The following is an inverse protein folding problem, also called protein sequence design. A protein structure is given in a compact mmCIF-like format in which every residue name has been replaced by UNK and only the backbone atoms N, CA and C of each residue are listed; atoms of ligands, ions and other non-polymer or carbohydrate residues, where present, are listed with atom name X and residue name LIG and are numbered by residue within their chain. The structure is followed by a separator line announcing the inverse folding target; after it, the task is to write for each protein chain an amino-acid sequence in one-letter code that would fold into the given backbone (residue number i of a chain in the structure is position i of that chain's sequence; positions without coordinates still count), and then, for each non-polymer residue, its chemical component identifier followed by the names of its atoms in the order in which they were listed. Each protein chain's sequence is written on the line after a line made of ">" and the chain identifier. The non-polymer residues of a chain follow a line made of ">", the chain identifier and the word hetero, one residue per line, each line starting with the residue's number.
data_IF_910288311530
#
_entry.id   IF_910288311530
#
_cell.length_a   1.000
_cell.length_b   1.000
_cell.length_c   1.000
_cell.angle_alpha   90.00
_cell.angle_beta   90.00
_cell.angle_gamma   90.00
#
_symmetry.space_group_name_H-M   'P 1'
#
loop_
_entity.id
_entity.type
_entity.pdbx_description
1 polymer ?
#
# COMPACT_ATOMS: atom_id res chain seq x y z
N UNK A 1 8.12 7.54 3.63
CA UNK A 1 8.83 6.51 4.70
C UNK A 1 9.48 6.99 5.85
N UNK A 2 10.67 7.71 5.90
CA UNK A 2 11.50 8.30 6.98
C UNK A 2 10.78 9.58 7.65
N UNK A 3 9.65 10.41 7.07
CA UNK A 3 9.22 11.23 7.85
C UNK A 3 7.84 10.48 8.87
N UNK A 4 7.17 9.31 8.56
CA UNK A 4 6.42 8.67 8.53
C UNK A 4 6.62 8.31 10.13
N UNK A 5 7.85 7.23 9.89
CA UNK A 5 8.28 6.25 10.76
C UNK A 5 8.98 7.65 12.01
N UNK A 6 9.27 8.83 11.79
CA UNK A 6 10.06 9.94 12.52
C UNK A 6 8.95 10.33 13.34
N UNK A 7 7.56 10.09 12.98
CA UNK A 7 6.21 10.99 13.75
C UNK A 7 5.66 9.59 13.95
N UNK A 8 6.07 8.67 15.10
CA UNK A 8 5.48 7.39 15.03
C UNK A 8 4.30 6.11 14.35
N UNK A 9 4.26 6.88 12.99
CA UNK A 9 3.27 5.93 11.84
C UNK A 9 4.54 5.00 11.41
N UNK A 10 4.17 3.55 12.17
CA UNK A 10 4.74 2.30 11.39
C UNK A 10 4.10 2.36 9.86
N UNK A 11 4.85 2.18 9.52
CA UNK A 11 4.35 2.11 7.90
C UNK A 11 5.26 0.94 7.48
N UNK A 12 4.74 0.26 6.27
CA UNK A 12 5.63 -0.65 5.18
C UNK A 12 5.10 -0.08 3.61
N UNK A 13 6.29 -0.63 2.84
CA UNK A 13 6.06 0.04 1.10
C UNK A 13 6.23 -1.25 0.35
N UNK A 14 4.91 -0.81 -0.34
CA UNK A 14 4.73 -2.07 -1.80
C UNK A 14 4.97 -1.40 -3.48
N UNK A 15 6.20 -1.90 -3.76
CA UNK A 15 6.52 -1.26 -4.93
C UNK A 15 7.13 -2.37 -6.07
N UNK A 16 7.58 -2.55 -6.95
CA UNK A 16 7.63 -3.47 -8.06
C UNK A 16 9.18 -3.70 -8.17
N UNK A 17 9.91 -3.26 -7.25
CA UNK A 17 11.24 -3.69 -6.64
C UNK A 17 11.37 -4.40 -5.62
N UNK A 18 10.28 -4.85 -4.44
CA UNK A 18 10.36 -5.99 -4.01
C UNK A 18 10.31 -7.46 -4.47
N UNK A 19 10.86 -8.31 -3.98
CA UNK A 19 10.82 -9.54 -4.18
C UNK A 19 9.45 -10.20 -3.90
N UNK A 20 8.98 -11.25 -5.00
CA UNK A 20 7.36 -11.80 -4.47
C UNK A 20 7.54 -12.04 -2.66
N UNK A 21 8.12 -12.55 -2.36
CA UNK A 21 8.48 -13.31 -1.23
C UNK A 21 8.38 -12.03 -0.19
N UNK A 22 9.02 -11.24 0.50
CA UNK A 22 8.73 -9.81 1.16
C UNK A 22 7.53 -8.95 0.51
N UNK A 23 7.11 -9.25 -0.53
CA UNK A 23 5.74 -8.26 -1.07
C UNK A 23 4.78 -9.38 -0.30
N UNK A 24 4.57 -10.85 -0.58
CA UNK A 24 4.06 -11.65 0.35
C UNK A 24 3.77 -11.31 2.08
N UNK A 25 4.66 -11.44 2.06
CA UNK A 25 5.18 -10.91 3.99
C UNK A 25 4.69 -10.10 4.65
N UNK A 26 4.85 -8.95 3.48
CA UNK A 26 4.42 -7.41 4.04
C UNK A 26 3.08 -7.45 3.46
N UNK A 27 2.42 -7.81 2.91
CA UNK A 27 0.79 -8.13 2.41
C UNK A 27 0.06 -8.98 3.64
N UNK A 28 0.60 -9.93 4.72
CA UNK A 28 0.53 -10.50 5.87
C UNK A 28 0.23 -9.81 6.95
N UNK A 29 1.29 -9.00 6.77
CA UNK A 29 1.28 -7.68 8.11
C UNK A 29 0.45 -7.10 8.29
N UNK A 30 -0.06 -6.43 6.76
CA UNK A 30 -1.11 -5.27 6.74
C UNK A 30 -2.71 -6.01 6.88
N UNK A 31 -2.46 -7.17 6.42
CA UNK A 31 -3.72 -7.67 6.21
C UNK A 31 -4.14 -8.26 7.99
N UNK A 32 -3.21 -8.99 8.86
CA UNK A 32 -3.15 -8.61 10.10
C UNK A 32 -3.23 -7.28 11.10
N UNK A 33 -3.06 -6.54 10.45
CA UNK A 33 -3.12 -4.82 11.06
C UNK A 33 -1.40 -4.73 11.97
N UNK A 34 -1.14 -5.23 11.85
CA UNK A 34 0.74 -5.43 12.52
C UNK A 34 1.31 -4.20 12.70
N UNK A 35 0.95 -3.53 10.66
CA UNK A 35 1.22 -2.50 10.11
C UNK A 35 0.44 -1.82 9.64
N UNK A 36 -0.30 -0.72 9.93
CA UNK A 36 -1.65 -0.43 10.03
C UNK A 36 -1.62 0.52 8.48
N UNK A 37 -0.68 0.96 8.22
CA UNK A 37 0.06 1.86 7.17
C UNK A 37 0.83 1.50 5.87
N UNK A 38 0.32 1.51 4.53
CA UNK A 38 1.29 0.59 3.93
C UNK A 38 1.25 2.15 2.55
N UNK A 39 2.91 2.12 2.29
CA UNK A 39 2.72 3.00 0.87
C UNK A 39 2.80 2.39 0.00
N UNK A 40 2.13 2.10 -1.21
CA UNK A 40 2.22 1.43 -2.32
C UNK A 40 2.07 2.58 -3.53
N UNK A 41 2.97 1.85 -4.62
CA UNK A 41 2.97 2.25 -6.17
C UNK A 41 2.06 1.80 -7.08
N UNK A 42 0.96 2.67 -7.76
CA UNK A 42 0.21 1.96 -8.54
C UNK A 42 0.14 1.18 -9.25
N UNK A 43 1.65 0.14 -9.65
CA UNK A 43 1.16 -0.97 -10.10
C UNK A 43 1.41 -2.23 -9.21
N UNK A 44 2.07 -1.96 -8.03
CA UNK A 44 2.26 -2.84 -6.58
C UNK A 44 0.68 -2.74 -6.33
N UNK A 45 0.46 -1.88 -6.31
CA UNK A 45 -0.99 -1.47 -5.12
C UNK A 45 -2.32 -2.48 -6.60
N UNK A 46 -2.17 -2.76 -7.66
CA UNK A 46 -3.16 -3.65 -8.47
C UNK A 46 -3.25 -4.57 -7.87
N UNK A 47 -4.58 -5.12 -7.45
CA UNK A 47 -5.63 -6.32 -6.84
C UNK A 47 -5.31 -6.87 -5.37
N UNK A 48 -5.09 -5.92 -4.58
CA UNK A 48 -4.75 -5.47 -3.05
C UNK A 48 -6.79 -5.75 -2.46
N UNK A 49 -6.57 -7.40 -2.35
CA UNK A 49 -7.66 -7.60 -1.76
C UNK A 49 -7.29 -7.67 -0.11
N UNK A 50 -8.14 -6.19 0.76
CA UNK A 50 -7.81 -6.09 2.01
C UNK A 50 -9.21 -6.19 2.37
N UNK A 51 -9.90 -7.00 2.83
CA UNK A 51 -11.70 -6.61 3.59
C UNK A 51 -11.42 -5.11 4.27
N UNK A 52 -10.45 -5.27 5.29
CA UNK A 52 -10.75 -4.16 6.49
C UNK A 52 -10.17 -2.85 5.86
N UNK A 53 -10.06 -2.83 4.55
CA UNK A 53 -9.42 -1.40 4.44
C UNK A 53 -10.31 -0.20 4.07
N UNK A 54 -10.12 0.66 5.22
CA UNK A 54 -10.83 1.35 5.38
C UNK A 54 -11.07 3.23 4.84
N UNK A 55 -9.74 3.61 4.10
CA UNK A 55 -8.86 4.69 3.37
C UNK A 55 -8.22 4.12 2.59
N UNK A 56 -8.31 4.82 1.37
CA UNK A 56 -7.19 5.16 0.55
C UNK A 56 -6.78 6.66 0.31
N UNK A 57 -5.59 6.85 0.23
CA UNK A 57 -4.90 8.27 -0.22
C UNK A 57 -4.34 8.53 -1.37
N UNK A 58 -4.71 9.08 -2.21
CA UNK A 58 -3.49 9.60 -3.07
C UNK A 58 -3.09 10.19 -3.10
N UNK A 59 -2.00 9.84 -3.07
CA UNK A 59 -0.98 10.80 -2.47
C UNK A 59 -0.38 12.08 -3.40
N UNK A 60 0.08 10.69 -4.87
CA UNK A 60 0.35 11.40 -6.03
C UNK A 60 -1.31 11.48 -6.90
N UNK A 61 -1.48 12.38 -7.71
CA UNK A 61 -2.93 12.31 -8.71
C UNK A 61 -2.37 10.72 -9.23
N UNK A 62 -3.22 10.05 -9.86
CA UNK A 62 -3.34 8.76 -10.83
C UNK A 62 -2.90 9.70 -12.01
N UNK A 63 -2.48 9.26 -12.99
CA UNK A 63 -2.31 9.62 -14.42
C UNK A 63 -3.43 9.19 -15.14
N UNK A 64 -4.27 8.11 -15.29
CA UNK A 64 -5.00 7.74 -15.83
C UNK A 64 -6.49 7.24 -14.79
N UNK A 65 -7.50 7.46 -15.42
CA UNK A 65 -8.68 7.24 -14.97
C UNK A 65 -8.32 5.71 -14.22
N UNK A 66 -7.98 5.36 -15.13
CA UNK A 66 -8.24 3.46 -14.57
C UNK A 66 -7.00 2.89 -13.59
N UNK A 67 -6.10 4.22 -13.36
CA UNK A 67 -5.27 3.86 -12.24
C UNK A 67 -6.15 4.27 -10.97
N UNK A 68 -6.86 4.97 -11.51
CA UNK A 68 -7.80 6.00 -9.98
C UNK A 68 -8.70 4.29 -9.47
N UNK A 69 -9.58 4.07 -10.61
CA UNK A 69 -10.07 2.67 -10.19
C UNK A 69 -9.66 1.59 -9.75
N UNK A 70 -8.31 1.66 -10.07
CA UNK A 70 -7.27 0.14 -9.36
C UNK A 70 -7.27 0.66 -8.12
N UNK A 71 -6.88 1.74 -7.57
CA UNK A 71 -6.48 2.04 -6.04
C UNK A 71 -7.44 2.23 -5.33
N UNK A 72 -8.79 2.91 -5.37
CA UNK A 72 -9.99 3.18 -4.99
C UNK A 72 -11.15 1.52 -4.97
N UNK A 73 -11.05 0.95 -6.19
CA UNK A 73 -11.81 -0.21 -5.81
C UNK A 73 -11.54 -1.20 -5.33
#
# INVERSE_FOLDING_TARGET
>A
MKNLLRNSYPCMSLHGGIDQYDRDSTMVDFKRGDMPLMIATSVAARGLDVKDLILVVNYDCPNHYEDYVHRCG
#
